data_IF_378404138436
#
_entry.id   IF_378404138436
#
_cell.length_a   1.000
_cell.length_b   1.000
_cell.length_c   1.000
_cell.angle_alpha   90.00
_cell.angle_beta   90.00
_cell.angle_gamma   90.00
#
_symmetry.space_group_name_H-M   'P 1'
#
loop_
_entity.id
_entity.type
_entity.pdbx_description
1 polymer ?
#
# COMPACT_ATOMS: atom_id res chain seq x y z
N UNK A 1 3.78 6.18 -24.80
CA UNK A 1 3.11 6.79 -25.86
C UNK A 1 3.88 7.89 -26.94
N UNK A 2 3.89 8.10 -28.30
CA UNK A 2 4.36 8.28 -29.38
C UNK A 2 3.93 9.84 -29.76
N UNK A 3 4.56 10.68 -30.02
CA UNK A 3 3.95 12.04 -30.67
C UNK A 3 4.38 12.57 -31.41
N UNK A 4 3.97 13.29 -32.28
CA UNK A 4 4.14 13.76 -33.55
C UNK A 4 4.72 12.85 -34.63
N UNK A 5 5.67 13.23 -34.58
CA UNK A 5 6.77 12.51 -35.59
C UNK A 5 7.04 11.02 -35.33
N UNK A 6 6.99 10.80 -34.20
CA UNK A 6 7.31 9.81 -33.70
C UNK A 6 6.55 8.44 -33.96
N UNK A 7 5.30 8.60 -34.34
CA UNK A 7 3.88 7.85 -34.98
C UNK A 7 4.34 7.22 -36.19
N UNK A 8 4.72 6.15 -36.53
CA UNK A 8 4.96 5.53 -37.61
C UNK A 8 3.76 4.67 -38.35
N UNK A 9 3.01 5.07 -37.92
CA UNK A 9 1.69 4.08 -38.55
C UNK A 9 0.94 5.53 -40.00
N UNK A 10 0.74 4.31 -40.84
CA UNK A 10 0.48 4.60 -42.23
C UNK A 10 -1.00 5.46 -42.25
N UNK A 11 -1.91 5.15 -41.54
CA UNK A 11 -3.70 5.59 -41.40
C UNK A 11 -3.52 5.73 -40.17
N UNK A 12 -4.40 6.86 -39.62
CA UNK A 12 -4.67 6.93 -38.13
C UNK A 12 -5.68 7.30 -37.95
N UNK A 13 -6.74 7.33 -37.07
CA UNK A 13 -8.36 7.93 -36.62
C UNK A 13 -7.20 8.76 -35.55
N UNK A 14 -8.20 10.12 -36.21
CA UNK A 14 -7.63 11.35 -35.79
C UNK A 14 -8.99 11.81 -34.52
N UNK A 15 -8.99 12.18 -33.47
CA UNK A 15 -10.07 12.94 -32.87
C UNK A 15 -9.34 14.16 -32.73
N UNK A 16 -9.72 15.55 -32.79
CA UNK A 16 -9.94 16.62 -32.22
C UNK A 16 -9.60 17.23 -31.30
N UNK A 17 -9.40 18.31 -30.66
CA UNK A 17 -9.35 19.00 -29.37
C UNK A 17 -10.62 19.12 -28.92
N UNK A 18 -11.44 19.27 -29.64
CA UNK A 18 -13.03 19.68 -28.84
C UNK A 18 -14.04 18.08 -29.11
N UNK A 19 -13.57 16.94 -28.89
CA UNK A 19 -13.78 15.80 -29.32
C UNK A 19 -14.44 15.06 -30.73
N UNK A 20 -14.39 15.72 -31.12
CA UNK A 20 -14.72 15.57 -32.43
C UNK A 20 -14.27 14.69 -33.69
N UNK A 21 -14.78 13.58 -34.33
CA UNK A 21 -14.20 13.00 -35.08
C UNK A 21 -13.82 13.24 -36.56
N UNK A 22 -12.54 13.46 -36.82
CA UNK A 22 -12.42 13.77 -38.06
C UNK A 22 -12.01 12.50 -39.06
N UNK A 23 -12.29 11.43 -38.64
CA UNK A 23 -12.10 10.57 -39.58
C UNK A 23 -10.71 9.67 -39.05
N UNK A 24 -10.34 9.21 -40.48
CA UNK A 24 -9.36 8.38 -40.40
C UNK A 24 -8.15 8.93 -41.99
N UNK A 25 -7.09 9.63 -41.51
CA UNK A 25 -6.59 10.41 -42.25
C UNK A 25 -4.94 10.08 -42.20
N UNK A 26 -4.01 10.04 -43.15
CA UNK A 26 -2.68 10.29 -43.07
C UNK A 26 -2.15 10.85 -41.55
N UNK A 27 -0.80 10.74 -41.36
CA UNK A 27 0.20 11.30 -40.44
C UNK A 27 0.14 12.46 -40.65
N UNK A 28 1.23 12.44 -41.64
CA UNK A 28 1.34 14.24 -42.26
C UNK A 28 -0.04 15.68 -42.25
N UNK A 29 -0.94 14.50 -42.52
CA UNK A 29 -2.37 15.48 -42.46
C UNK A 29 -2.60 15.67 -41.20
N UNK A 30 -2.67 14.60 -40.41
CA UNK A 30 -3.25 15.07 -39.26
C UNK A 30 -2.03 16.00 -38.65
N UNK A 31 -0.68 15.77 -38.45
CA UNK A 31 0.34 16.51 -38.29
C UNK A 31 -0.46 18.21 -38.61
N UNK A 32 -0.19 18.47 -40.07
CA UNK A 32 -0.58 19.68 -40.36
C UNK A 32 -1.45 20.47 -39.48
N UNK A 33 -2.99 19.36 -39.49
CA UNK A 33 -3.94 20.55 -38.54
C UNK A 33 -3.84 20.60 -37.16
N UNK A 34 -2.76 19.58 -36.36
CA UNK A 34 -2.12 19.97 -35.60
C UNK A 34 -1.25 21.44 -35.43
N UNK A 35 -0.68 21.30 -36.09
CA UNK A 35 0.22 22.62 -36.46
C UNK A 35 -0.39 23.80 -36.65
N UNK A 36 -1.21 23.97 -37.13
CA UNK A 36 -2.17 25.10 -37.66
C UNK A 36 -2.74 25.52 -36.54
N UNK A 37 -3.43 24.39 -35.60
CA UNK A 37 -3.68 24.71 -34.16
C UNK A 37 -2.97 25.04 -32.91
N UNK A 38 -1.75 24.87 -33.12
CA UNK A 38 -0.96 25.26 -32.21
C UNK A 38 -0.92 24.10 -30.97
N UNK A 39 -1.17 22.99 -31.51
CA UNK A 39 -1.60 22.01 -30.51
C UNK A 39 -0.81 20.51 -31.06
N UNK A 40 -0.49 19.33 -30.21
CA UNK A 40 0.21 18.25 -30.83
C UNK A 40 -0.37 17.26 -31.09
N UNK A 41 -0.04 15.96 -32.06
CA UNK A 41 -0.86 14.76 -32.30
C UNK A 41 -0.37 14.23 -31.24
N UNK A 42 -1.00 13.38 -30.32
CA UNK A 42 -0.88 12.44 -29.56
C UNK A 42 -1.37 10.95 -29.65
N UNK A 43 -0.35 9.88 -29.89
CA UNK A 43 -1.16 8.30 -29.86
C UNK A 43 -1.25 8.39 -28.27
N UNK A 44 -3.05 7.55 -29.05
CA UNK A 44 -3.92 7.84 -27.46
C UNK A 44 -4.37 5.55 -27.46
N UNK A 45 -4.18 5.40 -28.33
CA UNK A 45 -4.64 3.95 -28.89
C UNK A 45 -3.70 3.26 -29.74
N UNK A 46 -2.52 2.95 -29.25
CA UNK A 46 -1.74 2.23 -30.28
C UNK A 46 -2.24 0.92 -30.92
N UNK A 47 -2.93 0.17 -30.12
CA UNK A 47 -3.32 -1.42 -30.33
C UNK A 47 -4.37 -1.39 -31.43
N UNK A 48 -5.39 -0.16 -31.51
CA UNK A 48 -6.01 0.08 -32.48
C UNK A 48 -5.66 -0.35 -34.42
N UNK A 49 -6.53 -0.72 -34.97
CA UNK A 49 -6.60 -0.94 -36.37
C UNK A 49 -7.70 -0.39 -37.11
N UNK A 50 -7.74 1.49 -37.54
CA UNK A 50 -6.13 2.00 -37.37
C UNK A 50 -5.92 2.41 -36.14
N UNK A 51 -4.40 2.70 -35.51
CA UNK A 51 -4.57 3.55 -34.32
C UNK A 51 -5.20 4.73 -34.22
N UNK A 52 -5.63 5.02 -33.32
CA UNK A 52 -6.36 6.17 -32.64
C UNK A 52 -5.35 7.36 -32.22
N UNK A 53 -5.20 8.80 -32.78
CA UNK A 53 -4.52 9.90 -32.38
C UNK A 53 -5.34 10.92 -32.29
N UNK A 54 -5.18 11.75 -30.79
CA UNK A 54 -6.11 12.65 -29.83
C UNK A 54 -5.07 13.88 -30.36
N UNK A 55 -5.90 15.25 -30.99
CA UNK A 55 -5.21 16.36 -31.20
C UNK A 55 -5.22 17.12 -29.95
N UNK A 56 -4.20 17.46 -29.26
CA UNK A 56 -4.19 17.83 -27.68
C UNK A 56 -2.80 18.85 -27.18
N UNK A 57 -2.74 19.37 -26.33
CA UNK A 57 -1.38 19.99 -25.78
C UNK A 57 -0.63 18.73 -24.78
N UNK A 58 0.40 18.62 -25.31
CA UNK A 58 1.29 17.18 -24.91
C UNK A 58 1.30 17.62 -23.48
N UNK A 59 1.83 19.11 -23.10
CA UNK A 59 2.67 19.28 -22.16
C UNK A 59 1.41 19.51 -21.04
N UNK A 60 0.37 20.44 -21.04
CA UNK A 60 -0.93 20.52 -20.00
C UNK A 60 -1.00 18.69 -19.67
N UNK A 61 -1.34 17.72 -21.04
CA UNK A 61 -1.48 16.47 -20.71
C UNK A 61 -0.69 15.81 -19.88
N UNK A 62 0.39 16.04 -19.72
CA UNK A 62 1.78 15.06 -18.90
C UNK A 62 1.81 15.79 -17.76
N UNK A 63 1.23 17.42 -16.91
CA UNK A 63 1.13 17.52 -16.09
C UNK A 63 -0.05 16.73 -15.48
N UNK A 64 -1.15 17.08 -16.43
CA UNK A 64 -2.10 16.16 -15.76
C UNK A 64 -2.17 14.78 -15.52
N UNK A 65 -1.82 14.03 -16.31
CA UNK A 65 -1.11 12.54 -15.89
C UNK A 65 -0.51 12.16 -14.83
N UNK A 66 0.77 13.31 -14.43
CA UNK A 66 1.53 13.23 -13.57
C UNK A 66 0.56 13.41 -12.10
N UNK A 67 -0.16 14.30 -12.23
CA UNK A 67 -1.03 14.99 -11.18
C UNK A 67 -1.58 13.59 -10.39
N UNK A 68 -2.57 13.33 -11.91
CA UNK A 68 -3.25 12.02 -10.93
C UNK A 68 -2.31 11.11 -10.97
N UNK A 69 -1.80 10.56 -11.43
CA UNK A 69 -0.63 9.75 -10.85
C UNK A 69 -0.10 9.91 -9.25
N UNK A 70 -0.13 10.77 -9.39
CA UNK A 70 0.60 11.38 -7.74
C UNK A 70 -0.63 11.52 -7.04
N UNK A 71 -1.63 11.91 -6.96
CA UNK A 71 -3.00 11.79 -6.34
C UNK A 71 -3.30 10.20 -6.51
N UNK A 72 -3.15 9.44 -7.02
CA UNK A 72 -3.46 7.93 -6.83
C UNK A 72 -2.15 7.16 -6.45
N UNK A 73 -1.18 7.33 -6.40
CA UNK A 73 -0.72 7.13 -5.53
C UNK A 73 -0.44 7.84 -4.09
N UNK A 74 -0.80 9.08 -3.59
CA UNK A 74 -1.25 9.11 -1.96
C UNK A 74 -2.76 8.69 -1.79
N UNK A 75 -3.15 8.35 -2.56
CA UNK A 75 -4.55 7.31 -2.16
C UNK A 75 -4.11 6.02 -1.81
N UNK A 76 -3.10 5.29 -2.60
CA UNK A 76 -2.85 4.04 -2.39
C UNK A 76 -2.58 3.48 -0.41
N UNK A 77 -2.99 3.02 -0.12
CA UNK A 77 -3.23 2.20 1.40
C UNK A 77 -1.87 1.66 1.79
N UNK A 78 -0.69 1.88 1.70
CA UNK A 78 0.29 1.39 1.94
C UNK A 78 0.51 0.33 3.19
N UNK A 79 0.18 -0.74 3.18
CA UNK A 79 0.11 -1.68 4.54
C UNK A 79 1.53 -2.30 4.50
N UNK A 80 1.87 -1.67 5.53
CA UNK A 80 3.02 -2.03 6.26
C UNK A 80 2.89 -2.80 7.13
N UNK A 81 3.94 -3.85 7.14
CA UNK A 81 4.62 -4.83 8.26
C UNK A 81 5.37 -4.78 9.22
N UNK A 82 4.78 -4.53 10.68
CA UNK A 82 5.20 -3.79 11.86
C UNK A 82 5.47 -5.11 12.56
N UNK A 83 6.43 -5.36 12.93
CA UNK A 83 7.02 -6.79 13.79
C UNK A 83 6.87 -6.05 15.21
N UNK A 84 6.05 -7.41 16.48
CA UNK A 84 6.52 -6.97 17.84
C UNK A 84 7.21 -8.06 18.08
N UNK A 85 8.52 -7.78 18.62
CA UNK A 85 9.07 -9.11 19.08
C UNK A 85 8.94 -9.69 20.28
N UNK A 86 9.18 -10.57 21.05
CA UNK A 86 8.76 -11.24 22.45
C UNK A 86 9.75 -12.11 22.74
N UNK A 87 9.63 -12.61 24.43
CA UNK A 87 10.52 -13.39 24.54
C UNK A 87 9.40 -14.75 25.07
N UNK A 88 10.06 -15.96 25.20
CA UNK A 88 8.94 -17.21 25.63
C UNK A 88 8.81 -17.20 26.99
N UNK A 89 9.51 -16.25 27.84
CA UNK A 89 9.76 -16.14 29.44
C UNK A 89 9.08 -14.28 29.77
N UNK A 90 8.39 -13.88 28.71
CA UNK A 90 7.96 -12.57 28.89
C UNK A 90 6.59 -12.34 30.02
N UNK A 91 6.74 -10.93 30.93
CA UNK A 91 6.21 -10.92 31.98
C UNK A 91 4.64 -10.44 31.67
N UNK A 92 3.78 -11.15 32.45
CA UNK A 92 2.25 -10.34 31.77
C UNK A 92 2.48 -8.61 31.72
N UNK A 93 3.10 -7.48 32.17
CA UNK A 93 3.20 -6.77 32.20
C UNK A 93 3.49 -6.17 30.54
N UNK A 94 4.95 -6.86 30.28
CA UNK A 94 5.94 -6.92 29.03
C UNK A 94 5.15 -7.18 27.92
N UNK A 95 4.04 -8.25 28.06
CA UNK A 95 3.25 -9.01 26.75
C UNK A 95 2.06 -7.35 26.48
N UNK A 96 1.38 -7.14 27.50
CA UNK A 96 0.07 -6.34 27.88
C UNK A 96 1.05 -5.30 26.67
N UNK A 97 2.39 -4.65 26.95
CA UNK A 97 2.45 -3.60 26.46
C UNK A 97 2.90 -3.62 24.90
N UNK A 98 3.62 -4.99 24.79
CA UNK A 98 3.86 -5.14 23.33
C UNK A 98 2.06 -5.41 22.63
N UNK A 99 1.33 -6.09 23.10
CA UNK A 99 0.20 -6.64 22.32
C UNK A 99 -0.98 -5.26 22.38
N UNK A 100 -1.03 -4.02 23.16
CA UNK A 100 -1.52 -2.72 22.82
C UNK A 100 -0.80 -2.30 21.77
N UNK A 101 0.65 -2.45 21.62
CA UNK A 101 1.64 -2.07 20.20
C UNK A 101 0.78 -2.79 19.10
N UNK A 102 0.76 -3.91 19.14
CA UNK A 102 0.19 -4.86 18.30
C UNK A 102 -1.34 -4.49 17.99
N UNK A 103 -2.16 -3.98 18.54
CA UNK A 103 -3.22 -3.16 18.18
C UNK A 103 -3.66 -2.43 17.97
N UNK A 104 -2.48 -1.01 17.85
CA UNK A 104 -2.81 0.06 17.21
C UNK A 104 -2.31 0.02 15.90
N UNK A 105 -0.74 -0.75 15.89
CA UNK A 105 -0.68 -1.06 14.13
C UNK A 105 -2.15 -1.57 13.45
N UNK A 106 -2.68 -2.87 14.24
CA UNK A 106 -3.66 -3.12 13.69
C UNK A 106 -4.66 -2.06 13.10
N UNK A 107 -4.93 -0.54 13.98
CA UNK A 107 -6.30 0.02 14.07
C UNK A 107 -5.35 1.46 12.77
N UNK A 108 -3.95 1.35 12.62
CA UNK A 108 -3.75 1.55 11.99
C UNK A 108 -4.03 1.11 10.28
N UNK A 109 -4.26 0.17 10.58
CA UNK A 109 -4.30 -0.68 9.35
C UNK A 109 -3.11 -1.44 8.52
N UNK A 110 -2.18 -1.50 9.33
CA UNK A 110 -1.19 -2.17 9.44
C UNK A 110 -1.17 -4.27 9.36
N UNK A 111 -0.07 -4.49 8.74
CA UNK A 111 -0.57 -6.17 9.14
C UNK A 111 1.13 -6.25 10.92
N UNK A 112 0.89 -6.99 11.44
CA UNK A 112 1.83 -7.32 12.85
C UNK A 112 2.01 -8.95 12.26
N UNK A 113 3.71 -8.75 12.49
CA UNK A 113 4.32 -9.97 12.19
C UNK A 113 4.63 -9.90 13.77
N UNK A 114 3.67 -11.04 14.87
CA UNK A 114 4.44 -11.53 16.38
C UNK A 114 5.57 -12.57 15.93
N UNK A 115 6.67 -12.32 16.33
CA UNK A 115 7.75 -13.04 16.46
C UNK A 115 8.39 -13.45 17.60
N UNK A 116 9.11 -14.56 18.10
CA UNK A 116 9.55 -15.11 18.96
C UNK A 116 10.87 -15.93 18.78
N UNK A 117 11.73 -15.44 19.91
CA UNK A 117 13.41 -15.80 19.37
C UNK A 117 13.74 -17.12 20.67
N UNK A 118 13.67 -18.34 20.38
CA UNK A 118 14.19 -19.23 21.38
C UNK A 118 15.54 -18.93 21.43
N UNK A 119 16.01 -18.58 22.69
CA UNK A 119 17.80 -19.26 23.04
C UNK A 119 17.99 -20.93 23.28
N UNK A 120 19.12 -20.71 22.93
CA UNK A 120 19.91 -22.44 23.40
C UNK A 120 19.22 -23.71 23.84
N UNK A 121 18.60 -23.88 25.33
CA UNK A 121 17.93 -24.75 25.73
C UNK A 121 16.47 -24.62 25.61
N UNK A 122 15.80 -23.22 24.87
CA UNK A 122 14.38 -23.24 24.83
C UNK A 122 14.15 -23.44 24.32
N UNK A 123 14.84 -23.93 22.66
CA UNK A 123 13.94 -24.88 21.81
C UNK A 123 13.29 -26.07 22.42
N UNK A 124 13.44 -26.90 23.57
CA UNK A 124 13.27 -27.91 23.82
C UNK A 124 11.69 -27.63 24.54
N UNK A 125 11.35 -26.28 24.40
CA UNK A 125 10.06 -25.73 24.81
C UNK A 125 9.45 -25.00 24.42
N UNK A 126 8.50 -25.86 23.07
CA UNK A 126 8.10 -24.96 22.45
C UNK A 126 6.69 -24.69 22.49
N UNK A 127 6.23 -25.59 23.59
CA UNK A 127 5.01 -25.12 24.39
C UNK A 127 4.84 -23.91 24.63
N UNK A 128 5.99 -23.38 25.33
CA UNK A 128 5.60 -22.17 26.04
C UNK A 128 5.84 -20.89 24.86
N UNK A 129 6.11 -21.11 23.67
CA UNK A 129 5.93 -20.15 23.21
C UNK A 129 4.48 -20.74 22.26
N UNK A 130 4.10 -21.30 21.61
CA UNK A 130 3.01 -21.62 21.31
C UNK A 130 1.90 -21.23 22.43
N UNK A 131 1.89 -21.47 23.49
CA UNK A 131 1.26 -20.39 24.59
C UNK A 131 0.98 -19.31 24.58
N UNK A 132 2.32 -18.80 24.42
CA UNK A 132 2.15 -16.68 24.64
C UNK A 132 1.78 -16.72 22.97
N UNK A 133 1.73 -17.48 21.64
CA UNK A 133 1.40 -16.96 20.89
C UNK A 133 -0.36 -17.29 21.10
N UNK A 134 -0.75 -18.55 21.29
CA UNK A 134 -2.35 -18.38 21.56
C UNK A 134 -3.13 -16.89 22.52
N UNK A 135 -2.15 -16.89 23.34
CA UNK A 135 -2.46 -15.65 24.18
C UNK A 135 -2.81 -14.34 23.67
N UNK A 136 -1.80 -14.51 22.43
CA UNK A 136 -1.27 -12.87 21.86
C UNK A 136 -2.59 -12.96 20.49
N UNK A 137 -2.69 -13.95 19.87
CA UNK A 137 -4.23 -14.25 18.82
C UNK A 137 -5.76 -14.08 20.10
N UNK A 138 -5.77 -14.34 20.76
CA UNK A 138 -7.16 -14.45 22.15
C UNK A 138 -6.91 -12.29 22.46
N UNK A 139 -5.81 -11.80 22.49
CA UNK A 139 -6.17 -10.77 22.97
C UNK A 139 -6.27 -9.62 22.03
N UNK A 140 -5.79 -10.03 20.84
CA UNK A 140 -5.99 -9.34 19.27
C UNK A 140 -7.13 -9.87 18.09
N UNK A 141 -7.92 -10.83 19.04
CA UNK A 141 -9.29 -11.30 17.59
C UNK A 141 -10.49 -10.16 17.79
N UNK A 142 -10.32 -9.54 18.52
CA UNK A 142 -11.25 -8.16 17.97
C UNK A 142 -10.77 -7.00 16.65
N UNK A 143 -9.99 -6.87 16.41
CA UNK A 143 -9.13 -6.59 15.74
C UNK A 143 -8.68 -6.76 14.53
N UNK A 144 -7.83 -8.23 14.97
CA UNK A 144 -7.39 -9.21 13.70
C UNK A 144 -8.27 -10.25 13.19
N UNK A 145 -7.54 -10.46 12.02
CA UNK A 145 -7.51 -11.89 11.36
C UNK A 145 -6.27 -12.41 11.30
N UNK A 146 -6.85 -13.90 11.77
CA UNK A 146 -4.84 -15.18 11.35
C UNK A 146 -4.72 -14.97 10.12
N UNK A 147 -3.69 -14.18 9.25
CA UNK A 147 -3.24 -14.38 8.41
C UNK A 147 -2.50 -15.62 8.27
N UNK A 148 -1.36 -15.98 9.17
CA UNK A 148 -0.85 -17.42 8.99
C UNK A 148 -0.48 -17.53 10.77
N UNK A 149 -1.08 -19.04 10.96
CA UNK A 149 -1.31 -19.75 12.44
C UNK A 149 0.13 -19.52 12.95
N UNK A 150 0.33 -19.63 14.78
CA UNK A 150 1.95 -19.69 14.67
C UNK A 150 2.73 -20.89 14.02
N UNK A 151 3.78 -20.82 13.67
CA UNK A 151 4.56 -21.95 12.90
C UNK A 151 6.17 -21.27 13.78
N UNK A 152 7.06 -22.56 12.97
CA UNK A 152 8.19 -22.44 13.57
C UNK A 152 9.43 -22.14 11.96
N UNK A 153 10.27 -21.08 12.31
CA UNK A 153 10.70 -21.21 11.38
C UNK A 153 12.36 -21.20 11.89
N UNK A 154 13.50 -22.40 11.95
CA UNK A 154 14.69 -22.33 12.49
C UNK A 154 14.76 -22.17 13.89
N UNK A 155 14.90 -21.14 14.53
CA UNK A 155 15.45 -20.91 16.46
C UNK A 155 14.15 -19.68 16.65
N UNK A 156 12.95 -19.01 15.49
CA UNK A 156 12.27 -18.40 15.86
C UNK A 156 10.91 -19.30 15.68
N UNK A 157 9.50 -18.77 16.29
CA UNK A 157 8.02 -19.04 15.64
C UNK A 157 7.45 -17.81 15.45
N UNK A 158 6.60 -17.60 14.37
CA UNK A 158 6.16 -16.38 14.59
C UNK A 158 4.66 -16.76 14.29
N UNK A 159 3.43 -15.51 13.98
CA UNK A 159 2.66 -15.36 13.75
C UNK A 159 2.05 -14.15 12.72
N UNK A 160 1.59 -13.99 11.97
CA UNK A 160 1.13 -13.19 10.67
C UNK A 160 -0.56 -12.85 11.56
N UNK A 161 -1.09 -11.97 11.62
CA UNK A 161 -1.97 -10.66 11.72
C UNK A 161 -2.45 -9.96 10.89
N UNK A 162 -3.50 -9.74 10.58
CA UNK A 162 -4.01 -8.55 9.31
C UNK A 162 -4.88 -8.08 10.24
N UNK A 163 -5.48 -6.99 9.82
CA UNK A 163 -6.34 -5.81 10.13
C UNK A 163 -7.31 -6.62 9.30
N UNK A 164 -8.60 -6.89 10.27
CA UNK A 164 -9.86 -6.71 10.04
C UNK A 164 -10.69 -5.55 9.89
N UNK A 165 -11.27 -5.56 8.80
CA UNK A 165 -11.57 -4.27 8.26
C UNK A 165 -13.47 -3.69 9.12
N UNK A 166 -14.06 -4.82 9.46
CA UNK A 166 -15.44 -4.93 10.08
C UNK A 166 -14.92 -4.69 11.03
N UNK A 167 -14.20 -5.79 11.75
CA UNK A 167 -14.34 -5.79 13.30
C UNK A 167 -13.28 -3.89 14.42
N UNK A 168 -12.50 -3.22 13.46
CA UNK A 168 -11.98 -2.40 13.68
C UNK A 168 -12.75 -1.09 13.39
N UNK A 169 -13.93 -0.97 12.40
CA UNK A 169 -15.02 0.16 11.92
C UNK A 169 -15.82 -0.50 13.62
N UNK A 170 -16.30 -0.98 14.15
CA UNK A 170 -16.51 -2.11 14.98
C UNK A 170 -16.26 -1.09 16.38
N UNK A 171 -14.51 -1.40 16.39
CA UNK A 171 -14.23 -0.92 17.72
C UNK A 171 -14.17 0.54 17.50
N UNK A 172 -13.96 1.64 16.44
CA UNK A 172 -13.92 2.51 16.69
C UNK A 172 -15.55 3.13 16.71
N UNK A 173 -16.25 2.41 16.34
CA UNK A 173 -17.42 3.33 17.01
C UNK A 173 -17.85 3.00 18.55
N UNK A 174 -16.91 2.07 18.93
CA UNK A 174 -17.11 1.72 20.31
C UNK A 174 -16.25 2.66 20.86
N UNK A 175 -15.15 3.02 20.59
CA UNK A 175 -13.99 3.81 21.37
C UNK A 175 -13.92 5.34 20.71
N UNK A 176 -14.44 6.45 20.80
CA UNK A 176 -14.42 7.57 19.74
C UNK A 176 -12.99 8.65 20.23
N UNK A 177 -12.59 8.42 21.19
CA UNK A 177 -11.84 9.09 21.68
C UNK A 177 -10.11 8.85 22.44
N UNK A 178 -10.07 7.44 22.27
CA UNK A 178 -8.89 6.41 22.12
C UNK A 178 -7.64 6.68 21.22
N UNK A 179 -8.06 7.06 19.98
CA UNK A 179 -7.47 6.53 18.37
C UNK A 179 -6.15 7.98 18.52
N UNK A 180 -6.69 9.19 19.05
CA UNK A 180 -5.74 10.42 19.40
C UNK A 180 -4.51 10.16 20.11
N UNK A 181 -4.66 9.75 20.96
CA UNK A 181 -3.29 9.31 22.02
C UNK A 181 -2.46 8.18 21.64
N UNK A 182 -3.20 7.26 21.22
CA UNK A 182 -2.27 6.22 21.07
C UNK A 182 -1.36 6.23 19.92
N UNK A 183 -1.80 7.54 18.90
CA UNK A 183 -0.89 7.78 17.56
C UNK A 183 0.81 8.88 18.00
N UNK A 184 0.31 9.53 19.28
CA UNK A 184 1.11 10.36 19.96
C UNK A 184 1.72 9.36 20.90
N UNK A 185 1.87 8.29 21.31
CA UNK A 185 2.41 7.74 22.49
C UNK A 185 3.64 7.08 21.48
N UNK A 186 3.43 6.32 19.98
CA UNK A 186 3.68 5.49 18.95
C UNK A 186 5.12 6.41 18.47
N UNK A 187 4.74 7.83 18.12
CA UNK A 187 5.78 8.55 17.61
C UNK A 187 7.06 8.87 18.64
N UNK A 188 6.61 8.80 19.99
CA UNK A 188 7.63 8.85 21.25
C UNK A 188 8.28 7.64 21.40
N UNK A 189 7.74 6.50 21.09
CA UNK A 189 8.53 5.35 21.37
C UNK A 189 9.46 5.20 19.89
N UNK A 190 9.02 5.56 18.65
CA UNK A 190 9.87 4.93 17.48
C UNK A 190 10.45 5.65 17.43
N UNK A 191 10.87 6.84 18.22
CA UNK A 191 11.74 7.71 18.18
C UNK A 191 13.37 7.05 19.60
N UNK A 192 12.70 6.26 20.43
CA UNK A 192 13.13 5.75 21.43
C UNK A 192 13.91 4.33 20.87
N UNK A 193 13.31 3.66 20.06
CA UNK A 193 14.06 1.75 19.61
C UNK A 193 15.02 2.37 18.20
N UNK A 194 14.77 4.18 17.97
CA UNK A 194 15.54 4.31 16.93
C UNK A 194 17.27 4.64 17.41
N UNK A 195 17.27 5.36 18.74
CA UNK A 195 18.28 5.63 19.40
C UNK A 195 19.18 4.39 20.38
N UNK A 196 18.36 3.28 20.58
CA UNK A 196 18.99 1.89 20.80
C UNK A 196 19.85 1.58 19.70
N UNK A 197 19.95 1.75 18.54
CA UNK A 197 20.49 1.10 17.50
C UNK A 197 21.61 1.86 17.00
N UNK A 198 22.12 2.93 17.48
CA UNK A 198 23.47 3.64 17.80
C UNK A 198 24.12 3.64 18.61
#
# INVERSE_FOLDING_TARGET
>A
MRVNREIRAQQIRVIDDEGNMLGVMTVPEALRIAEDRGLDLLEIAPTASPPTCKIMDYGKWKYEKKKQATAARKKQTVVTIKEVQMRPRTDQHDFETKMNHARRFLLDGDKVKVSLRFMGRELAHQELGMEVMQKAIAFVNDLALIESNPKMEGKQMFLMLAPDPVKIKDYQKAHPNKSKQDTKELADLEELEEDDEE
#
